data_IF_919217087413
#
_entry.id   IF_919217087413
#
_cell.length_a   1.000
_cell.length_b   1.000
_cell.length_c   1.000
_cell.angle_alpha   90.00
_cell.angle_beta   90.00
_cell.angle_gamma   90.00
#
_symmetry.space_group_name_H-M   'P 1'
#
loop_
_entity.id
_entity.type
_entity.pdbx_description
1 polymer ?
#
# COMPACT_ATOMS: atom_id res chain seq x y z
N UNK A 1 0.99 -6.47 28.09
CA UNK A 1 0.42 -7.34 27.84
C UNK A 1 1.40 -8.16 27.65
N UNK A 2 0.97 -9.41 28.75
CA UNK A 2 1.83 -10.41 28.82
C UNK A 2 2.01 -11.38 28.47
N UNK A 3 3.11 -12.58 27.80
CA UNK A 3 2.91 -13.54 27.20
C UNK A 3 1.58 -14.65 27.21
N UNK A 4 1.18 -14.53 29.30
CA UNK A 4 0.15 -15.44 29.35
C UNK A 4 -1.17 -15.54 28.48
N UNK A 5 -1.51 -14.26 27.68
CA UNK A 5 -2.86 -13.71 26.86
C UNK A 5 -2.36 -14.70 25.67
N UNK A 6 -1.21 -15.18 25.25
CA UNK A 6 -1.18 -15.65 23.45
C UNK A 6 -0.68 -16.93 23.87
N UNK A 7 -1.30 -17.71 22.71
CA UNK A 7 -1.13 -19.14 22.20
C UNK A 7 0.58 -19.35 22.27
N UNK A 8 1.46 -20.37 22.40
CA UNK A 8 2.52 -20.40 22.69
C UNK A 8 2.69 -20.78 20.74
N UNK A 9 1.71 -20.77 20.08
CA UNK A 9 1.98 -20.97 18.08
C UNK A 9 2.15 -19.44 17.39
N UNK A 10 2.67 -18.49 18.69
CA UNK A 10 2.66 -17.10 18.26
C UNK A 10 3.90 -16.91 18.88
N UNK A 11 4.80 -17.50 19.70
CA UNK A 11 5.99 -17.33 19.66
C UNK A 11 7.29 -17.54 19.11
N UNK A 12 7.78 -16.88 18.36
CA UNK A 12 9.23 -17.10 17.41
C UNK A 12 10.35 -17.89 18.55
N UNK A 13 11.28 -17.97 17.79
CA UNK A 13 12.30 -18.85 18.06
C UNK A 13 13.25 -18.14 19.11
N UNK A 14 13.04 -16.62 19.09
CA UNK A 14 13.60 -15.84 20.29
C UNK A 14 12.58 -15.34 21.46
N UNK A 15 11.69 -16.28 21.92
CA UNK A 15 10.50 -15.60 22.88
C UNK A 15 9.90 -14.49 22.49
N UNK A 16 9.75 -14.21 21.17
CA UNK A 16 9.53 -12.94 21.10
C UNK A 16 8.11 -13.11 20.34
N UNK A 17 6.62 -12.05 20.79
CA UNK A 17 5.23 -12.68 20.32
C UNK A 17 5.59 -11.80 18.76
N UNK A 18 4.56 -12.96 17.59
CA UNK A 18 4.54 -12.66 16.59
C UNK A 18 3.69 -11.08 16.18
N UNK A 19 4.04 -10.39 15.20
CA UNK A 19 3.28 -9.29 15.11
C UNK A 19 1.75 -9.84 14.75
N UNK A 20 1.12 -10.41 14.26
CA UNK A 20 -0.08 -11.02 13.95
C UNK A 20 -0.77 -11.89 15.37
N UNK A 21 0.13 -11.84 16.34
CA UNK A 21 -0.65 -12.27 17.41
C UNK A 21 -1.69 -11.73 17.80
N UNK A 22 -2.70 -12.22 18.27
CA UNK A 22 -4.08 -12.11 18.56
C UNK A 22 -4.17 -12.31 20.00
N UNK A 23 -4.55 -11.78 21.53
CA UNK A 23 -4.73 -12.31 22.71
C UNK A 23 -6.30 -13.26 22.89
N UNK A 24 -5.69 -14.49 23.19
CA UNK A 24 -6.93 -15.62 23.03
C UNK A 24 -7.41 -16.31 24.01
N UNK A 25 -6.17 -16.60 25.12
CA UNK A 25 -6.49 -17.09 26.30
C UNK A 25 -7.19 -16.72 27.57
N UNK A 26 -7.02 -15.73 27.69
CA UNK A 26 -7.62 -14.70 28.88
C UNK A 26 -8.59 -13.42 28.83
N UNK A 27 -8.74 -13.40 27.23
CA UNK A 27 -10.31 -12.66 26.77
C UNK A 27 -11.52 -13.54 27.07
N UNK A 28 -11.93 -13.40 28.68
CA UNK A 28 -13.52 -13.91 28.77
C UNK A 28 -14.44 -13.31 27.59
N UNK A 29 -14.52 -14.10 26.78
CA UNK A 29 -15.81 -13.55 25.68
C UNK A 29 -16.97 -13.20 26.17
N UNK A 30 -17.22 -11.95 26.03
CA UNK A 30 -18.67 -11.69 26.82
C UNK A 30 -19.96 -11.98 25.46
N UNK A 31 -19.47 -12.72 24.39
CA UNK A 31 -20.86 -13.32 23.37
C UNK A 31 -20.43 -14.14 22.95
N UNK A 32 -20.39 -15.39 23.33
CA UNK A 32 -21.38 -17.06 23.12
C UNK A 32 -22.27 -16.49 23.27
N UNK A 33 -23.19 -16.14 22.08
CA UNK A 33 -24.82 -16.05 21.54
C UNK A 33 -25.23 -17.56 22.06
N UNK A 34 -26.22 -18.12 22.65
CA UNK A 34 -27.05 -19.25 22.27
C UNK A 34 -27.49 -19.53 21.00
N UNK A 35 -27.13 -21.22 20.24
CA UNK A 35 -27.43 -21.59 19.54
C UNK A 35 -29.04 -21.56 19.01
N UNK A 36 -29.08 -20.65 18.22
CA UNK A 36 -30.55 -20.65 17.93
C UNK A 36 -30.90 -20.76 16.28
N UNK A 37 -31.60 -21.60 15.90
CA UNK A 37 -32.46 -21.94 15.37
C UNK A 37 -32.82 -20.73 14.33
N UNK A 38 -32.99 -21.47 12.69
CA UNK A 38 -33.36 -21.43 11.52
C UNK A 38 -34.68 -20.28 11.69
N UNK A 39 -33.85 -19.32 10.53
CA UNK A 39 -35.68 -18.34 10.31
C UNK A 39 -34.93 -17.70 8.80
N UNK A 40 -36.34 -17.69 8.60
CA UNK A 40 -36.61 -18.16 7.04
C UNK A 40 -36.11 -16.58 5.96
N UNK A 41 -36.07 -17.06 4.84
CA UNK A 41 -36.07 -16.59 3.72
C UNK A 41 -37.08 -15.83 3.25
N UNK A 42 -36.47 -14.03 2.86
CA UNK A 42 -37.65 -13.24 2.86
C UNK A 42 -37.25 -13.01 1.31
N UNK A 43 -37.81 -13.40 0.73
CA UNK A 43 -37.85 -13.44 -1.55
C UNK A 43 -38.25 -11.18 -1.39
N UNK A 44 -37.40 -10.49 -2.10
CA UNK A 44 -37.85 -9.24 -2.29
C UNK A 44 -38.13 -9.43 -4.04
N UNK A 45 -39.25 -8.95 -4.44
CA UNK A 45 -39.43 -9.39 -5.66
C UNK A 45 -39.20 -7.88 -6.36
N UNK A 46 -38.93 -8.23 -7.87
CA UNK A 46 -38.90 -8.04 -9.30
C UNK A 46 -39.14 -6.44 -9.33
N UNK A 47 -38.75 -6.07 -10.56
CA UNK A 47 -39.22 -5.11 -11.51
C UNK A 47 -39.15 -3.59 -11.82
N UNK A 48 -39.45 -3.28 -13.34
CA UNK A 48 -38.62 -3.12 -14.27
C UNK A 48 -37.71 -2.45 -15.42
N UNK A 49 -37.01 -2.88 -16.20
CA UNK A 49 -36.41 -1.76 -16.98
C UNK A 49 -36.93 -0.73 -17.82
N UNK A 50 -36.03 -0.61 -18.60
CA UNK A 50 -35.89 -0.33 -19.69
C UNK A 50 -34.61 0.53 -20.37
N UNK A 51 -33.72 0.01 -21.68
CA UNK A 51 -33.33 1.17 -22.71
C UNK A 51 -31.87 1.21 -22.56
N UNK A 52 -31.03 0.66 -23.19
CA UNK A 52 -30.58 0.86 -24.06
C UNK A 52 -29.99 1.42 -25.00
N UNK A 53 -28.69 1.56 -25.39
CA UNK A 53 -27.85 2.12 -26.77
C UNK A 53 -26.74 1.44 -26.79
N UNK A 54 -26.65 0.73 -27.58
CA UNK A 54 -25.04 -0.10 -28.40
C UNK A 54 -24.26 0.44 -28.89
N UNK A 55 -23.25 1.01 -28.55
CA UNK A 55 -21.79 1.09 -29.25
C UNK A 55 -20.95 0.26 -29.21
N UNK A 56 -21.05 -0.48 -30.54
CA UNK A 56 -20.12 -1.72 -31.60
C UNK A 56 -18.80 -0.66 -31.56
N UNK A 57 -17.47 -1.34 -30.92
CA UNK A 57 -16.24 -0.71 -31.90
C UNK A 57 -15.43 -2.08 -32.06
N UNK A 58 -14.98 -2.68 -32.69
CA UNK A 58 -14.35 -3.82 -33.32
C UNK A 58 -12.64 -3.09 -32.63
N UNK A 59 -12.28 -4.40 -31.94
CA UNK A 59 -11.37 -5.29 -32.22
C UNK A 59 -9.66 -5.00 -32.46
N UNK A 60 -9.00 -5.04 -31.97
CA UNK A 60 -7.68 -5.38 -32.23
C UNK A 60 -7.09 -6.78 -31.20
N UNK A 61 -6.86 -7.66 -31.59
CA UNK A 61 -6.86 -8.46 -31.13
C UNK A 61 -4.75 -8.61 -30.82
N UNK A 62 -4.64 -8.78 -29.18
CA UNK A 62 -3.35 -8.62 -28.52
C UNK A 62 -2.72 -9.91 -28.96
N UNK A 63 -1.37 -10.07 -29.01
CA UNK A 63 -0.63 -11.35 -29.35
C UNK A 63 -0.47 -12.34 -27.49
N UNK A 64 -1.08 -13.76 -27.42
CA UNK A 64 -1.29 -14.03 -26.31
C UNK A 64 0.43 -14.77 -26.21
N UNK A 65 1.32 -14.08 -24.92
CA UNK A 65 2.28 -14.53 -24.94
C UNK A 65 1.99 -15.56 -24.18
N UNK A 66 2.47 -16.57 -24.46
CA UNK A 66 2.87 -18.12 -24.22
C UNK A 66 3.89 -17.95 -22.95
N UNK A 67 3.18 -17.75 -20.98
CA UNK A 67 4.00 -17.80 -20.41
C UNK A 67 4.69 -18.95 -20.24
N UNK A 68 5.99 -19.40 -20.57
CA UNK A 68 6.72 -20.36 -20.45
C UNK A 68 6.93 -20.90 -19.36
N UNK A 69 6.35 -21.67 -18.24
CA UNK A 69 6.71 -21.84 -16.78
C UNK A 69 7.86 -22.53 -16.93
N UNK A 70 8.65 -21.91 -16.75
CA UNK A 70 10.15 -22.31 -16.65
C UNK A 70 10.21 -22.44 -14.67
N UNK A 71 9.69 -24.20 -15.02
CA UNK A 71 9.72 -24.93 -13.00
C UNK A 71 11.60 -25.13 -12.79
N UNK A 72 11.88 -24.12 -12.21
CA UNK A 72 12.71 -24.53 -11.73
C UNK A 72 13.05 -25.06 -10.67
N UNK A 73 13.75 -26.00 -10.60
CA UNK A 73 13.71 -27.24 -9.65
C UNK A 73 14.06 -26.51 -8.67
N UNK A 74 13.30 -26.58 -7.30
CA UNK A 74 14.07 -26.21 -6.01
C UNK A 74 15.12 -27.56 -5.76
N UNK A 75 16.57 -27.62 -6.08
CA UNK A 75 17.03 -28.06 -5.39
C UNK A 75 17.31 -29.16 -4.26
N UNK A 76 17.60 -29.88 -3.92
CA UNK A 76 17.80 -31.10 -2.42
C UNK A 76 18.64 -30.15 -1.73
N UNK A 77 18.50 -30.08 -0.29
CA UNK A 77 19.63 -29.47 0.37
C UNK A 77 20.17 -30.42 0.78
N UNK A 78 21.28 -31.12 0.11
CA UNK A 78 22.73 -31.82 0.96
C UNK A 78 23.57 -30.97 1.26
N UNK A 79 23.17 -30.66 2.54
CA UNK A 79 24.03 -30.04 3.60
C UNK A 79 25.51 -30.93 3.72
N UNK A 80 26.30 -30.53 2.67
CA UNK A 80 27.93 -30.96 2.68
C UNK A 80 28.43 -29.80 3.65
N UNK A 81 28.96 -29.94 4.58
CA UNK A 81 30.10 -29.29 5.40
C UNK A 81 31.39 -29.25 4.29
N UNK A 82 31.68 -28.37 3.46
CA UNK A 82 32.49 -28.16 2.52
C UNK A 82 33.86 -27.57 3.60
N UNK A 83 34.67 -28.08 3.80
CA UNK A 83 36.17 -27.49 4.77
C UNK A 83 35.82 -26.50 3.62
N UNK A 84 36.44 -24.87 4.17
CA UNK A 84 36.88 -23.76 3.20
C UNK A 84 38.15 -23.86 3.65
N UNK A 85 38.65 -24.40 2.11
CA UNK A 85 40.58 -24.02 1.73
C UNK A 85 40.23 -22.63 1.38
N UNK A 86 41.31 -22.21 2.43
CA UNK A 86 41.75 -20.82 3.26
C UNK A 86 42.40 -20.40 1.09
N UNK A 87 41.77 -20.25 0.39
CA UNK A 87 43.35 -19.20 -0.39
C UNK A 87 43.48 -18.30 -0.09
N UNK A 88 45.21 -18.25 0.16
CA UNK A 88 45.73 -16.64 0.41
C UNK A 88 45.65 -15.99 -0.99
N UNK A 89 44.22 -14.87 -0.82
CA UNK A 89 44.32 -13.74 -1.60
C UNK A 89 45.38 -12.68 -1.94
N UNK A 90 45.77 -12.50 -2.65
CA UNK A 90 46.63 -10.90 -2.38
C UNK A 90 45.53 -9.84 -2.37
N UNK A 91 46.45 -8.52 -1.81
CA UNK A 91 45.36 -7.65 -1.34
C UNK A 91 45.00 -6.96 -2.10
N UNK A 92 45.15 -7.03 -3.55
CA UNK A 92 44.61 -6.73 -4.45
C UNK A 92 43.41 -7.21 -5.34
N UNK A 93 43.58 -8.80 -5.19
CA UNK A 93 42.23 -9.58 -5.62
C UNK A 93 41.48 -9.16 -4.12
N UNK A 94 41.71 -9.55 -3.30
CA UNK A 94 40.51 -8.90 -2.15
C UNK A 94 39.96 -7.35 -2.40
N UNK A 95 40.34 -6.42 -2.57
CA UNK A 95 40.02 -5.07 -2.85
C UNK A 95 38.52 -5.63 -3.83
N UNK A 96 39.71 -5.90 -5.27
CA UNK A 96 38.90 -6.21 -6.47
C UNK A 96 37.28 -7.02 -6.08
N UNK A 97 37.51 -7.90 -5.58
CA UNK A 97 36.41 -9.21 -4.89
C UNK A 97 35.34 -8.15 -4.09
N UNK A 98 35.80 -6.78 -3.27
CA UNK A 98 34.93 -6.33 -2.39
C UNK A 98 33.99 -5.84 -2.90
N UNK A 99 35.05 -5.13 -4.27
CA UNK A 99 34.13 -4.02 -4.80
C UNK A 99 33.01 -4.69 -6.34
N UNK A 100 33.27 -5.79 -5.97
CA UNK A 100 32.70 -6.94 -7.33
C UNK A 100 31.16 -6.99 -6.37
N UNK A 101 31.65 -7.50 -5.00
CA UNK A 101 29.98 -7.72 -3.94
C UNK A 101 29.58 -6.41 -3.90
N UNK A 102 30.28 -5.76 -3.35
CA UNK A 102 29.39 -4.02 -3.26
C UNK A 102 28.79 -3.65 -4.76
N UNK A 103 28.89 -3.87 -5.53
CA UNK A 103 28.69 -3.15 -6.74
C UNK A 103 26.85 -4.61 -7.16
N UNK A 104 27.43 -5.83 -6.92
CA UNK A 104 26.23 -7.08 -7.10
C UNK A 104 25.23 -6.61 -6.17
N UNK A 105 25.64 -6.01 -4.80
CA UNK A 105 24.90 -5.62 -3.80
C UNK A 105 23.62 -4.59 -4.04
N UNK A 106 24.63 -3.34 -5.23
CA UNK A 106 23.54 -2.68 -5.39
C UNK A 106 22.97 -2.20 -6.84
N UNK A 107 23.41 -3.25 -7.38
CA UNK A 107 22.74 -3.94 -8.57
C UNK A 107 21.53 -4.61 -7.81
N UNK A 108 21.16 -5.43 -7.20
CA UNK A 108 19.97 -5.74 -6.43
C UNK A 108 19.41 -5.26 -5.72
N UNK A 109 19.57 -4.09 -4.94
CA UNK A 109 18.92 -3.41 -4.51
C UNK A 109 18.19 -2.30 -5.65
N UNK A 110 18.86 -1.84 -6.50
CA UNK A 110 18.48 -1.13 -7.62
C UNK A 110 17.14 -2.07 -8.10
N UNK A 111 17.10 -3.09 -8.79
CA UNK A 111 16.44 -4.16 -8.89
C UNK A 111 15.12 -4.16 -7.96
N UNK A 112 15.30 -4.68 -6.97
CA UNK A 112 14.11 -4.17 -6.27
C UNK A 112 13.29 -2.86 -5.87
N UNK A 113 14.00 -1.94 -5.76
CA UNK A 113 13.57 -0.84 -5.92
C UNK A 113 12.49 -0.45 -7.12
N UNK A 114 13.04 -1.20 -8.27
CA UNK A 114 12.45 -0.75 -9.92
C UNK A 114 10.72 -2.01 -9.50
N UNK A 115 11.33 -2.82 -8.95
CA UNK A 115 10.62 -4.08 -9.32
C UNK A 115 8.93 -3.46 -8.02
N UNK A 116 9.28 -3.11 -6.99
CA UNK A 116 8.19 -1.87 -6.30
C UNK A 116 7.32 -0.70 -6.73
N UNK A 117 8.28 -0.36 -7.70
CA UNK A 117 7.93 0.88 -8.35
C UNK A 117 7.13 0.31 -10.01
N UNK A 118 7.49 -0.61 -10.06
CA UNK A 118 6.73 -0.95 -11.36
C UNK A 118 5.41 -1.66 -10.72
N UNK A 119 5.32 -2.03 -9.99
CA UNK A 119 4.15 -2.55 -9.28
C UNK A 119 3.13 -1.34 -8.63
N UNK A 120 3.86 -0.27 -8.26
CA UNK A 120 3.08 0.65 -7.41
C UNK A 120 2.91 1.26 -8.53
N UNK A 121 3.25 1.49 -9.93
CA UNK A 121 2.56 2.34 -11.12
C UNK A 121 1.62 1.35 -11.67
N UNK A 122 1.97 0.24 -11.55
CA UNK A 122 0.49 -0.64 -11.97
C UNK A 122 -1.03 -0.41 -11.51
N UNK A 123 -0.38 -0.54 -9.90
CA UNK A 123 -1.85 -0.39 -9.31
C UNK A 123 -2.44 1.39 -9.32
N UNK A 124 -1.38 2.24 -9.56
CA UNK A 124 -1.88 3.77 -9.97
C UNK A 124 -2.67 3.66 -11.70
N UNK A 125 -2.15 3.28 -11.95
CA UNK A 125 -2.86 3.08 -13.73
C UNK A 125 -4.15 2.31 -13.28
N UNK A 126 -4.38 0.71 -13.03
CA UNK A 126 -5.47 0.89 -12.34
C UNK A 126 -6.65 1.26 -11.64
N UNK A 127 -5.94 2.78 -10.80
CA UNK A 127 -7.17 3.79 -10.53
C UNK A 127 -7.46 4.55 -10.84
N UNK A 128 -6.61 4.85 -12.14
CA UNK A 128 -6.74 6.13 -12.99
C UNK A 128 -6.87 5.67 -14.49
N UNK A 129 -7.55 4.35 -14.24
CA UNK A 129 -8.60 3.49 -15.31
C UNK A 129 -9.80 3.58 -15.16
N UNK A 130 -10.38 3.93 -13.42
CA UNK A 130 -11.43 3.49 -12.95
C UNK A 130 -12.28 4.62 -13.53
N UNK A 131 -13.72 5.08 -14.36
CA UNK A 131 -14.24 5.93 -14.50
C UNK A 131 -14.72 6.65 -13.63
N UNK A 132 -15.42 5.65 -12.61
CA UNK A 132 -16.19 6.86 -11.34
C UNK A 132 -14.64 6.89 -10.70
N UNK A 133 -13.44 7.05 -10.48
CA UNK A 133 -12.82 7.80 -9.87
C UNK A 133 -12.60 9.51 -11.11
N UNK A 134 -12.65 8.94 -12.17
CA UNK A 134 -12.24 10.42 -13.42
C UNK A 134 -13.82 11.04 -13.14
N UNK A 135 -14.88 10.42 -13.30
CA UNK A 135 -15.98 11.25 -13.07
C UNK A 135 -16.08 12.06 -11.84
N UNK A 136 -15.78 11.39 -10.81
CA UNK A 136 -15.69 12.42 -9.03
C UNK A 136 -14.83 13.25 -9.42
N UNK A 137 -13.14 13.03 -10.06
CA UNK A 137 -12.30 14.24 -10.28
C UNK A 137 -12.36 15.33 -11.52
N UNK A 138 -13.29 14.52 -12.48
CA UNK A 138 -13.84 15.61 -13.44
C UNK A 138 -15.17 16.75 -12.59
N UNK A 139 -16.21 15.83 -12.10
CA UNK A 139 -17.09 16.54 -11.40
C UNK A 139 -16.58 17.47 -9.94
N UNK A 140 -15.56 17.21 -9.21
CA UNK A 140 -15.33 17.85 -7.96
C UNK A 140 -15.00 19.46 -8.38
N UNK A 141 -15.83 20.24 -7.54
CA UNK A 141 -15.78 21.41 -7.15
C UNK A 141 -14.50 22.62 -7.12
N UNK A 142 -14.57 23.31 -7.65
CA UNK A 142 -12.91 23.86 -8.11
C UNK A 142 -12.05 24.58 -6.70
N UNK A 143 -12.68 24.44 -5.25
CA UNK A 143 -12.13 24.11 -4.19
C UNK A 143 -11.93 22.99 -3.71
N UNK A 144 -12.26 21.96 -4.14
CA UNK A 144 -11.91 20.45 -3.82
C UNK A 144 -10.77 20.14 -4.70
N UNK A 145 -10.49 20.87 -6.16
CA UNK A 145 -9.08 20.48 -6.88
C UNK A 145 -8.49 21.46 -6.32
N UNK A 146 -8.62 22.40 -5.82
CA UNK A 146 -7.64 23.31 -4.89
C UNK A 146 -6.89 22.66 -3.97
N UNK A 147 -7.57 22.03 -2.84
CA UNK A 147 -7.15 21.21 -1.78
C UNK A 147 -6.16 20.28 -2.49
N UNK A 148 -7.09 19.64 -2.93
CA UNK A 148 -6.07 18.22 -3.59
C UNK A 148 -4.63 18.53 -4.24
N UNK A 149 -4.84 19.87 -5.35
CA UNK A 149 -3.23 20.23 -5.90
C UNK A 149 -2.37 20.64 -4.24
N UNK A 150 -2.83 21.01 -3.91
CA UNK A 150 -1.82 21.46 -2.83
C UNK A 150 -1.42 20.96 -2.20
N UNK A 151 -1.87 19.39 -1.73
CA UNK A 151 -1.55 18.26 -0.96
C UNK A 151 -0.72 17.77 -1.93
N UNK A 152 -1.06 17.67 -3.64
CA UNK A 152 0.18 16.99 -4.18
C UNK A 152 1.45 18.35 -4.18
N UNK A 153 1.31 19.38 -4.28
CA UNK A 153 2.23 20.19 -4.63
C UNK A 153 3.60 20.35 -2.81
N UNK A 154 2.60 20.16 -1.87
CA UNK A 154 3.52 20.05 -0.50
C UNK A 154 4.07 19.23 -0.02
N UNK A 155 3.75 18.02 -0.06
CA UNK A 155 3.91 16.76 -0.04
C UNK A 155 5.53 16.55 0.32
N UNK A 156 6.14 17.12 -0.37
CA UNK A 156 7.85 16.69 -0.85
C UNK A 156 8.44 18.07 -0.24
N UNK A 157 7.98 18.90 -0.30
CA UNK A 157 8.22 20.07 0.28
C UNK A 157 8.52 19.95 2.28
N UNK A 158 9.81 20.24 2.68
CA UNK A 158 9.40 20.97 4.16
C UNK A 158 8.82 21.76 4.93
N UNK A 159 8.30 21.53 6.00
CA UNK A 159 7.80 22.62 6.65
C UNK A 159 7.90 23.85 6.63
N UNK A 160 9.00 24.54 6.82
CA UNK A 160 9.52 25.73 6.18
C UNK A 160 9.48 26.41 5.17
N UNK A 161 9.36 25.56 4.16
CA UNK A 161 9.59 26.08 2.53
C UNK A 161 8.48 25.67 1.94
N UNK A 162 7.23 25.76 2.77
CA UNK A 162 5.72 25.65 1.92
C UNK A 162 4.99 27.02 1.79
N UNK A 163 5.34 27.27 0.79
CA UNK A 163 4.20 28.79 0.47
C UNK A 163 3.04 28.74 -0.18
N UNK A 164 2.61 28.89 0.87
CA UNK A 164 0.69 28.85 0.33
C UNK A 164 0.55 29.89 -0.33
N UNK A 165 -0.35 30.14 -1.59
CA UNK A 165 -0.67 31.11 -2.44
C UNK A 165 -1.91 31.59 -1.86
N UNK A 166 -2.34 32.83 -2.27
CA UNK A 166 -3.84 33.36 -1.29
C UNK A 166 -4.96 32.89 -1.42
N UNK A 167 -5.21 32.28 -2.55
CA UNK A 167 -6.52 31.65 -2.65
C UNK A 167 -6.91 30.28 -1.46
N UNK A 168 -5.10 29.82 -1.79
CA UNK A 168 -5.04 28.71 -1.03
C UNK A 168 -5.00 28.69 0.64
N UNK A 169 -4.77 29.93 0.74
CA UNK A 169 -4.99 31.00 2.43
C UNK A 169 -6.53 31.19 2.70
N UNK A 170 -7.08 31.47 1.16
CA UNK A 170 -8.41 32.15 1.36
C UNK A 170 -9.47 30.99 1.83
N UNK A 171 -8.96 30.03 1.11
CA UNK A 171 -9.63 28.54 0.84
C UNK A 171 -9.69 27.92 2.77
N UNK A 172 -8.40 28.10 2.81
CA UNK A 172 -8.08 27.42 4.45
C UNK A 172 -8.97 28.28 5.10
N UNK A 173 -8.66 29.79 5.36
CA UNK A 173 -9.26 30.43 6.46
C UNK A 173 -11.03 30.03 6.63
N UNK A 174 -11.72 29.73 5.10
CA UNK A 174 -13.33 29.98 4.41
C UNK A 174 -13.51 28.74 5.68
N UNK A 175 -12.93 27.40 5.21
CA UNK A 175 -12.92 26.11 6.15
C UNK A 175 -12.57 26.40 7.90
N UNK A 176 -11.93 27.10 7.59
CA UNK A 176 -11.36 27.40 9.58
C UNK A 176 -13.00 28.18 10.35
N UNK A 177 -13.59 29.30 9.33
CA UNK A 177 -14.51 30.00 10.07
C UNK A 177 -15.82 29.35 9.81
N UNK A 178 -16.24 28.76 9.04
CA UNK A 178 -17.35 27.66 9.24
C UNK A 178 -17.15 26.63 9.98
N UNK A 179 -16.19 26.03 10.16
CA UNK A 179 -15.92 24.59 11.50
C UNK A 179 -15.18 24.44 11.50
N UNK A 180 -14.44 25.32 13.19
CA UNK A 180 -12.96 25.30 13.54
C UNK A 180 -12.61 23.97 14.03
N UNK A 181 -13.43 22.96 14.27
CA UNK A 181 -13.15 21.72 14.62
C UNK A 181 -12.97 20.98 13.64
N UNK A 182 -13.84 20.96 12.34
CA UNK A 182 -13.09 20.59 10.92
C UNK A 182 -11.93 20.77 10.67
N UNK A 183 -11.49 22.25 10.72
CA UNK A 183 -10.35 22.74 10.14
C UNK A 183 -8.94 21.85 11.09
N UNK A 184 -9.65 21.76 12.66
CA UNK A 184 -8.35 20.91 13.48
C UNK A 184 -8.58 19.44 13.22
N UNK A 185 -9.41 18.87 12.82
CA UNK A 185 -9.43 17.67 12.35
C UNK A 185 -8.58 17.51 11.17
N UNK A 186 -9.15 18.54 9.89
CA UNK A 186 -8.38 18.37 8.72
C UNK A 186 -7.19 18.58 8.86
N UNK A 187 -6.49 19.38 9.48
CA UNK A 187 -5.14 19.86 10.00
C UNK A 187 -4.20 18.24 9.86
N UNK A 188 -4.48 17.36 10.32
CA UNK A 188 -4.24 16.10 10.76
C UNK A 188 -4.05 15.61 10.35
N UNK A 189 -4.84 15.45 8.63
CA UNK A 189 -5.04 14.83 7.42
C UNK A 189 -4.23 15.40 6.23
N UNK A 190 -4.40 16.74 6.23
CA UNK A 190 -3.64 18.05 5.18
C UNK A 190 -2.97 18.46 5.99
N UNK A 191 -1.47 17.50 6.50
CA UNK A 191 -0.42 18.33 7.05
C UNK A 191 -0.28 19.41 6.05
N UNK A 192 -0.49 20.20 5.09
CA UNK A 192 -0.27 21.38 5.06
C UNK A 192 -1.22 22.20 5.13
N UNK A 193 -2.11 22.61 5.86
CA UNK A 193 -2.94 23.38 6.35
C UNK A 193 -2.24 24.23 7.83
N UNK A 194 -2.44 25.81 7.32
CA UNK A 194 -1.54 26.87 8.32
C UNK A 194 -1.17 26.84 9.27
N UNK A 195 -0.26 26.85 9.70
CA UNK A 195 0.03 26.82 10.93
C UNK A 195 0.34 27.91 11.70
N UNK A 196 -0.41 28.24 12.40
CA UNK A 196 -0.88 29.57 13.18
C UNK A 196 0.33 30.08 13.22
N UNK A 197 0.88 31.18 12.74
CA UNK A 197 1.60 32.35 13.51
C UNK A 197 0.80 32.95 14.17
#
# INVERSE_FOLDING_TARGET
MCHAHFEDKYLCRNNRISNIAVPTLKMRSPLTPPSTTSLQQLNLGHGPSPSSLTATMQEAALPSTSETNVHLNLGEKTTVKKAKSRVFLTNTEKYLQDKLVAASIKLSKMKNRFKKLSVNVKAAKQIASNPAVCDILENCTSTRKLLISMQCQEDHKKEKERRFTLQEKIASLSIFKQSPKGYRFLRFFLFCLLSKH
#
